data_IF_741355670828
#
_entry.id   IF_741355670828
#
_cell.length_a   1.000
_cell.length_b   1.000
_cell.length_c   1.000
_cell.angle_alpha   90.00
_cell.angle_beta   90.00
_cell.angle_gamma   90.00
#
_symmetry.space_group_name_H-M   'P 1'
#
loop_
_entity.id
_entity.type
_entity.pdbx_description
1 polymer ?
#
# COMPACT_ATOMS: atom_id res chain seq x y z
N UNK A 1 -23.46 8.03 9.64
CA UNK A 1 -22.76 7.93 8.83
C UNK A 1 -22.32 9.03 7.50
N UNK A 2 -22.09 9.21 7.10
CA UNK A 2 -21.49 10.48 6.02
C UNK A 2 -22.50 10.14 4.79
N UNK A 3 -22.68 10.80 3.65
CA UNK A 3 -23.48 10.67 2.58
C UNK A 3 -21.85 9.52 1.88
N UNK A 4 -22.14 8.67 0.72
CA UNK A 4 -20.63 8.48 0.07
C UNK A 4 -20.12 9.47 -1.01
N UNK A 5 -20.91 10.09 -1.55
CA UNK A 5 -20.31 11.13 -2.43
C UNK A 5 -19.71 12.23 -0.80
N UNK A 6 -19.90 12.54 -0.08
CA UNK A 6 -18.99 13.27 0.69
C UNK A 6 -18.07 12.69 1.51
N UNK A 7 -17.70 11.14 1.74
CA UNK A 7 -16.67 10.44 1.57
C UNK A 7 -15.97 11.07 1.14
N UNK A 8 -16.21 11.15 0.02
CA UNK A 8 -14.78 10.89 -1.06
C UNK A 8 -14.20 12.76 -1.54
N UNK A 9 -15.92 13.65 -1.10
CA UNK A 9 -15.19 14.85 -0.72
C UNK A 9 -14.02 14.91 -0.11
N UNK A 10 -14.41 14.45 1.10
CA UNK A 10 -13.67 14.77 2.69
C UNK A 10 -11.82 13.86 2.32
N UNK A 11 -12.15 13.06 1.89
CA UNK A 11 -10.86 11.90 1.56
C UNK A 11 -10.33 11.81 0.14
N UNK A 12 -10.66 12.04 -0.49
CA UNK A 12 -10.51 11.85 -1.98
C UNK A 12 -8.70 12.38 -2.26
N UNK A 13 -8.25 13.86 -1.76
CA UNK A 13 -6.79 14.46 -1.83
C UNK A 13 -5.82 13.61 -1.16
N UNK A 14 -6.38 12.98 -0.08
CA UNK A 14 -5.31 12.43 0.79
C UNK A 14 -5.10 11.44 0.45
N UNK A 15 -6.26 10.33 0.25
CA UNK A 15 -6.09 9.12 -0.61
C UNK A 15 -5.39 8.81 -1.58
N UNK A 16 -5.03 10.20 -2.54
CA UNK A 16 -4.23 10.18 -3.89
C UNK A 16 -3.15 10.46 -3.38
N UNK A 17 -2.89 11.59 -2.92
CA UNK A 17 -1.05 12.06 -2.09
C UNK A 17 -1.06 10.24 -1.59
N UNK A 18 -1.53 9.08 -0.92
CA UNK A 18 -0.93 8.51 -0.24
C UNK A 18 -0.31 7.18 -1.69
N UNK A 19 -1.20 7.27 -2.32
CA UNK A 19 -1.19 6.73 -3.62
C UNK A 19 -0.22 6.95 -4.37
N UNK A 20 -0.11 8.16 -4.66
CA UNK A 20 1.56 8.67 -5.06
C UNK A 20 2.84 8.58 -4.51
N UNK A 21 2.65 8.47 -3.31
CA UNK A 21 3.98 8.42 -2.50
C UNK A 21 4.31 6.70 -2.38
N UNK A 22 3.22 6.28 -2.71
CA UNK A 22 3.76 4.36 -2.52
C UNK A 22 4.22 4.16 -3.76
N UNK A 23 3.87 4.71 -4.77
CA UNK A 23 4.18 4.34 -6.24
C UNK A 23 5.57 5.22 -6.31
N UNK A 24 6.09 6.36 -5.52
CA UNK A 24 7.17 6.82 -5.73
C UNK A 24 8.15 6.32 -4.77
N UNK A 25 7.81 5.27 -3.77
CA UNK A 25 8.80 4.88 -2.82
C UNK A 25 9.04 3.05 -3.64
N UNK A 26 8.14 2.56 -4.57
CA UNK A 26 8.50 1.64 -5.38
C UNK A 26 9.46 2.15 -6.94
N UNK A 27 9.33 2.89 -7.41
CA UNK A 27 10.20 3.86 -7.80
C UNK A 27 11.36 3.72 -7.97
N UNK A 28 11.62 4.32 -6.64
CA UNK A 28 12.72 4.19 -6.07
C UNK A 28 13.74 3.13 -5.71
N UNK A 29 12.53 2.07 -5.38
CA UNK A 29 13.69 0.56 -4.68
C UNK A 29 14.09 0.66 -6.31
N UNK A 30 13.28 0.33 -7.34
CA UNK A 30 13.21 -0.39 -8.22
C UNK A 30 14.90 0.51 -8.88
N UNK A 31 14.57 1.21 -8.92
CA UNK A 31 16.00 1.99 -9.52
C UNK A 31 17.29 1.61 -8.33
N UNK A 32 17.13 1.58 -6.87
CA UNK A 32 18.13 1.57 -5.89
C UNK A 32 18.72 -0.34 -6.39
N UNK A 33 17.36 -1.12 -6.64
CA UNK A 33 17.91 -2.47 -7.60
C UNK A 33 18.92 -2.11 -8.78
N UNK A 34 18.35 -1.75 -9.34
CA UNK A 34 18.98 -1.27 -10.87
C UNK A 34 20.64 -0.65 -10.24
N UNK A 35 21.28 -0.02 -9.67
CA UNK A 35 22.32 0.83 -9.22
C UNK A 35 23.34 -0.41 -8.41
N UNK A 36 22.86 -1.73 -8.18
CA UNK A 36 23.37 -2.38 -7.21
C UNK A 36 22.86 -4.00 -8.25
N UNK A 37 23.05 -4.39 -9.09
CA UNK A 37 23.75 -5.55 -10.10
C UNK A 37 23.98 -7.03 -9.07
N UNK A 38 23.81 -7.64 -9.02
CA UNK A 38 23.79 -8.58 -8.10
C UNK A 38 23.85 -8.92 -6.75
N UNK A 39 23.21 -7.81 -6.27
CA UNK A 39 23.04 -7.86 -5.07
C UNK A 39 21.89 -8.17 -4.29
N UNK A 40 21.27 -8.97 -4.43
CA UNK A 40 19.91 -9.55 -4.14
C UNK A 40 19.17 -8.71 -2.17
N UNK A 41 18.67 -7.99 -2.33
CA UNK A 41 17.74 -7.50 -1.18
C UNK A 41 17.77 -8.60 -0.08
N UNK A 42 18.43 -9.01 1.11
CA UNK A 42 18.14 -9.45 2.33
C UNK A 42 17.03 -10.24 2.62
N UNK A 43 15.68 -9.57 2.74
CA UNK A 43 14.66 -9.50 3.10
C UNK A 43 13.44 -8.79 1.85
N UNK A 44 12.93 -8.99 1.27
CA UNK A 44 11.54 -8.61 0.31
C UNK A 44 10.34 -8.86 1.29
N UNK A 45 10.16 -9.00 2.83
CA UNK A 45 9.31 -8.87 3.06
C UNK A 45 8.00 -7.99 3.29
N UNK A 46 8.86 -6.87 3.87
CA UNK A 46 8.38 -5.40 3.83
C UNK A 46 7.67 -4.87 1.92
N UNK A 47 8.25 -4.93 1.22
CA UNK A 47 7.95 -4.61 -0.27
C UNK A 47 6.85 -5.79 -0.55
N UNK A 48 6.41 -7.22 0.22
CA UNK A 48 5.73 -8.39 -0.32
C UNK A 48 4.67 -7.91 0.25
N UNK A 49 4.57 -7.02 1.62
CA UNK A 49 3.46 -6.55 2.35
C UNK A 49 2.97 -5.75 1.86
N UNK A 50 3.71 -4.42 1.08
CA UNK A 50 3.03 -3.31 0.34
C UNK A 50 2.37 -3.89 -0.68
N UNK A 51 2.77 -5.16 -1.61
CA UNK A 51 1.90 -5.36 -2.31
C UNK A 51 0.51 -6.17 -1.91
N UNK A 52 0.62 -7.06 -0.87
CA UNK A 52 -0.59 -7.60 -0.60
C UNK A 52 -1.51 -6.34 0.20
N UNK A 53 -1.06 -5.83 0.40
CA UNK A 53 -1.85 -4.07 0.96
C UNK A 53 -2.95 -3.83 -0.40
N UNK A 54 -1.55 -3.17 -1.39
CA UNK A 54 -2.78 -3.15 -2.44
C UNK A 54 -3.60 -3.69 -3.03
N UNK A 55 -3.25 -5.50 -2.63
CA UNK A 55 -4.39 -6.17 -3.47
C UNK A 55 -5.47 -6.19 -2.87
N UNK A 56 -4.91 -6.15 -1.34
CA UNK A 56 -6.20 -6.09 -0.21
C UNK A 56 -7.21 -4.76 -0.82
N UNK A 57 -6.76 -3.77 -0.66
CA UNK A 57 -7.04 -2.87 -0.84
C UNK A 57 -7.90 -2.13 -2.41
N UNK A 58 -7.21 -2.83 -3.61
CA UNK A 58 -8.38 -3.05 -4.81
C UNK A 58 -9.69 -3.76 -4.59
N UNK A 59 -9.89 -5.06 -4.10
CA UNK A 59 -11.04 -5.80 -3.69
C UNK A 59 -12.05 -4.47 -3.50
N UNK A 60 -13.30 -4.95 -4.51
CA UNK A 60 -14.25 -3.97 -4.31
C UNK A 60 -15.82 -4.35 -3.74
N UNK A 61 -15.56 -5.43 -2.97
CA UNK A 61 -16.70 -6.35 -2.32
C UNK A 61 -16.51 -5.31 -1.12
N UNK A 62 -17.65 -4.68 -0.09
CA UNK A 62 -17.58 -3.74 0.94
C UNK A 62 -17.60 -5.19 2.39
N UNK A 63 -17.67 -5.78 2.23
CA UNK A 63 -17.92 -7.10 3.29
C UNK A 63 -16.97 -7.09 4.39
N UNK A 64 -15.69 -6.55 4.29
CA UNK A 64 -14.74 -6.60 5.95
C UNK A 64 -14.24 -5.65 5.76
N UNK A 65 -13.79 -4.75 7.07
CA UNK A 65 -12.79 -3.80 7.40
C UNK A 65 -11.57 -3.33 7.23
N UNK A 66 -11.60 -2.77 5.46
CA UNK A 66 -9.87 -2.82 5.26
C UNK A 66 -8.82 -2.39 6.00
N UNK A 67 -9.29 -1.39 7.00
CA UNK A 67 -8.39 -0.60 7.93
C UNK A 67 -7.81 -1.97 9.32
N UNK A 68 -8.15 -2.68 9.50
CA UNK A 68 -8.62 -3.53 10.13
C UNK A 68 -7.34 -5.16 9.71
N UNK A 69 -7.69 -5.35 8.26
CA UNK A 69 -7.20 -6.20 7.64
C UNK A 69 -5.67 -5.58 7.42
N UNK A 70 -5.54 -4.65 7.26
CA UNK A 70 -4.27 -3.92 6.77
C UNK A 70 -3.25 -3.61 7.94
N UNK A 71 -3.96 -3.42 9.09
CA UNK A 71 -3.09 -3.36 10.82
C UNK A 71 -3.08 -4.70 11.33
N UNK A 72 -3.23 -5.91 10.49
CA UNK A 72 -2.88 -7.22 10.99
C UNK A 72 -1.32 -7.50 10.21
N UNK A 73 -1.82 -7.19 8.78
CA UNK A 73 -1.18 -7.69 7.71
C UNK A 73 -0.11 -7.03 8.39
N UNK A 74 0.29 -5.74 8.73
CA UNK A 74 1.58 -5.15 9.03
C UNK A 74 1.65 -5.39 10.30
N UNK A 75 1.05 -6.13 11.33
CA UNK A 75 1.60 -6.43 12.62
C UNK A 75 1.96 -7.74 12.60
N UNK A 76 1.94 -8.32 11.30
CA UNK A 76 2.54 -9.75 11.46
C UNK A 76 3.99 -10.08 10.80
N UNK A 77 4.65 -8.71 10.28
CA UNK A 77 6.25 -8.32 10.15
C UNK A 77 7.06 -8.76 11.00
N UNK A 78 7.94 -9.40 11.12
CA UNK A 78 9.19 -9.64 11.67
C UNK A 78 9.89 -8.56 12.27
#
# INVERSE_FOLDING_TARGET
MLPAEKVLDLYFLDARCMLIEIAALLDRYDRAVQGQPGEVPSSTDRLDSIYQALTLLAERDCTHDRSARLLNLFSDLP
#
